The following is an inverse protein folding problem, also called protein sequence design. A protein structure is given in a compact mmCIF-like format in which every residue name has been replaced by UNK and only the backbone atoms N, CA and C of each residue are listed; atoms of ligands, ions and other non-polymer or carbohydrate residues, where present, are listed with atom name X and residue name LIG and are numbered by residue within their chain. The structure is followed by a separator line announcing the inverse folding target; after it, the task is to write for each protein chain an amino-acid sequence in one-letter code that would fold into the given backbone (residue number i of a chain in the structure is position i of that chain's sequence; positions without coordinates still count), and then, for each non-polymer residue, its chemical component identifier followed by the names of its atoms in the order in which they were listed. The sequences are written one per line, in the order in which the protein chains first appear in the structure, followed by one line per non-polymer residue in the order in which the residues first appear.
data_IF_766070576655
#
_entry.id   IF_766070576655
#
_cell.length_a   1.000
_cell.length_b   1.000
_cell.length_c   1.000
_cell.angle_alpha   90.00
_cell.angle_beta   90.00
_cell.angle_gamma   90.00
#
_symmetry.space_group_name_H-M   'P 1'
#
loop_
_entity.id
_entity.type
_entity.pdbx_description
1 polymer ?
#
# COMPACT_ATOMS: atom_id res chain seq x y z
N UNK A 1 10.39 -24.61 -3.89
CA UNK A 1 9.32 -24.04 -2.88
C UNK A 1 8.14 -23.31 -4.07
N UNK A 2 6.95 -23.55 -4.27
CA UNK A 2 5.89 -23.11 -5.48
C UNK A 2 5.82 -21.47 -4.83
N UNK A 3 5.45 -20.85 -5.49
CA UNK A 3 5.78 -19.17 -5.81
C UNK A 3 4.23 -19.09 -4.98
N UNK A 4 4.02 -19.38 -3.79
CA UNK A 4 2.26 -18.79 -3.41
C UNK A 4 1.75 -17.92 -3.87
N UNK A 5 2.35 -16.55 -3.99
CA UNK A 5 1.72 -15.79 -4.22
C UNK A 5 1.50 -15.04 -5.83
N UNK A 6 2.17 -15.85 -6.62
CA UNK A 6 1.74 -16.26 -7.80
C UNK A 6 0.34 -16.89 -7.70
N UNK A 7 -0.06 -18.19 -6.83
CA UNK A 7 -1.17 -18.81 -7.38
C UNK A 7 -2.65 -17.70 -6.57
N UNK A 8 -2.23 -16.63 -5.54
CA UNK A 8 -3.00 -15.70 -5.48
C UNK A 8 -3.04 -14.46 -6.55
N UNK A 9 -2.36 -14.16 -7.37
CA UNK A 9 -2.09 -13.31 -8.73
C UNK A 9 -2.85 -14.03 -9.83
N UNK A 10 -3.40 -15.24 -9.71
CA UNK A 10 -4.23 -15.87 -11.06
C UNK A 10 -5.15 -15.71 -10.84
N UNK A 11 -5.63 -15.20 -9.84
CA UNK A 11 -7.30 -14.73 -9.42
C UNK A 11 -7.35 -13.61 -9.89
N UNK A 12 -6.53 -12.71 -9.96
CA UNK A 12 -6.55 -11.05 -10.73
C UNK A 12 -7.90 -10.90 -12.04
N UNK A 13 -7.78 -11.48 -12.65
CA UNK A 13 -8.70 -11.12 -13.92
C UNK A 13 -10.15 -11.63 -13.02
N UNK A 14 -10.45 -12.56 -12.07
CA UNK A 14 -11.39 -12.56 -11.30
C UNK A 14 -11.93 -11.08 -10.76
N UNK A 15 -10.83 -10.81 -10.46
CA UNK A 15 -10.93 -9.77 -9.16
C UNK A 15 -12.07 -8.61 -9.78
N UNK A 16 -10.60 -8.56 -11.12
CA UNK A 16 -11.55 -7.43 -11.66
C UNK A 16 -12.86 -7.52 -12.27
N UNK A 17 -13.28 -8.31 -13.04
CA UNK A 17 -14.76 -8.98 -13.17
C UNK A 17 -15.57 -8.45 -12.43
N UNK A 18 -15.08 -8.70 -11.13
CA UNK A 18 -16.09 -8.88 -10.11
C UNK A 18 -16.21 -7.53 -9.60
N UNK A 19 -14.73 -6.58 -9.72
CA UNK A 19 -14.88 -4.85 -9.57
C UNK A 19 -15.82 -4.07 -10.52
N UNK A 20 -15.81 -4.73 -11.99
CA UNK A 20 -16.43 -4.05 -12.89
C UNK A 20 -17.91 -4.70 -13.00
N UNK A 21 -18.63 -5.42 -11.77
CA UNK A 21 -20.12 -5.89 -11.71
C UNK A 21 -20.60 -5.05 -10.36
N UNK A 22 -19.68 -3.99 -9.53
CA UNK A 22 -20.20 -3.63 -8.26
C UNK A 22 -20.41 -2.33 -9.13
N UNK A 23 -21.68 -2.23 -8.06
CA UNK A 23 -22.18 -0.48 -7.63
C UNK A 23 -21.73 0.35 -7.12
N UNK A 24 -20.78 1.48 -7.70
CA UNK A 24 -19.69 2.32 -7.28
C UNK A 24 -20.31 3.43 -7.12
N UNK A 25 -21.53 3.77 -7.20
CA UNK A 25 -22.47 5.43 -7.30
C UNK A 25 -22.05 5.98 -6.05
N UNK A 26 -22.11 5.02 -5.02
CA UNK A 26 -22.54 5.69 -3.72
C UNK A 26 -21.23 6.34 -3.25
N UNK A 27 -20.09 5.45 -3.59
CA UNK A 27 -18.19 5.57 -3.25
C UNK A 27 -18.01 6.98 -4.09
N UNK A 28 -18.64 6.91 -5.81
CA UNK A 28 -18.20 8.17 -6.36
C UNK A 28 -18.65 9.26 -5.96
N UNK A 29 -20.23 9.16 -5.29
CA UNK A 29 -20.85 10.82 -5.20
C UNK A 29 -20.15 10.61 -3.76
N UNK A 30 -19.70 9.82 -2.79
CA UNK A 30 -18.82 10.25 -1.91
C UNK A 30 -17.41 11.33 -2.25
N UNK A 31 -16.56 10.80 -3.05
CA UNK A 31 -15.37 11.11 -3.18
C UNK A 31 -15.11 12.81 -4.11
N UNK A 32 -15.95 11.92 -5.59
CA UNK A 32 -16.35 13.46 -6.22
C UNK A 32 -17.33 14.11 -6.60
N UNK A 33 -18.78 14.00 -5.92
CA UNK A 33 -19.61 14.97 -5.82
C UNK A 33 -20.26 15.66 -4.66
N UNK A 34 -19.23 15.56 -3.23
CA UNK A 34 -19.44 16.28 -2.42
C UNK A 34 -18.62 17.90 -2.63
N UNK A 35 -18.90 18.66 -2.13
CA UNK A 35 -18.06 19.42 -1.81
C UNK A 35 -16.43 19.79 -2.01
N UNK A 36 -15.77 20.79 -2.49
CA UNK A 36 -14.49 20.73 -2.08
C UNK A 36 -13.60 20.45 -1.25
N UNK A 37 -13.74 19.24 -0.46
CA UNK A 37 -13.00 19.50 0.81
C UNK A 37 -12.02 18.22 1.06
N UNK A 38 -10.86 18.65 1.59
CA UNK A 38 -9.45 17.99 1.54
C UNK A 38 -9.83 16.28 2.16
N UNK A 39 -9.38 15.39 1.40
CA UNK A 39 -9.61 14.01 1.41
C UNK A 39 -8.53 13.19 2.55
N UNK A 40 -8.43 12.90 3.76
CA UNK A 40 -7.98 12.05 4.49
C UNK A 40 -8.47 10.49 4.23
N UNK A 41 -7.64 9.50 3.57
CA UNK A 41 -7.47 8.65 3.80
C UNK A 41 -6.57 7.79 5.24
N UNK A 42 -7.40 6.87 5.35
CA UNK A 42 -6.99 6.03 6.87
C UNK A 42 -7.02 4.86 6.61
N UNK A 43 -5.63 4.24 6.90
CA UNK A 43 -5.19 2.51 6.38
C UNK A 43 -3.93 2.54 7.25
N UNK A 44 -3.86 0.96 7.02
CA UNK A 44 -2.32 0.83 7.37
C UNK A 44 -1.94 -0.69 6.62
N UNK A 45 -0.86 -1.00 7.39
CA UNK A 45 -1.06 -1.84 6.19
C UNK A 45 -1.19 -2.11 4.42
N UNK A 46 -1.38 -3.28 3.53
CA UNK A 46 -1.51 -3.17 2.40
C UNK A 46 -2.86 -1.99 2.34
N UNK A 47 -3.53 -1.83 3.29
CA UNK A 47 -4.45 -1.03 2.84
C UNK A 47 -4.19 0.63 3.02
N UNK A 48 -2.65 0.84 3.21
CA UNK A 48 -2.01 2.60 3.66
C UNK A 48 -1.90 2.65 1.86
N UNK A 49 -1.05 1.91 1.68
CA UNK A 49 -1.05 1.11 -0.33
C UNK A 49 -2.02 2.12 -1.06
N UNK A 50 -3.62 1.52 -0.65
CA UNK A 50 -4.70 1.49 -1.22
C UNK A 50 -5.30 2.83 -0.82
N UNK A 51 -4.83 3.62 0.27
CA UNK A 51 -4.97 4.75 0.37
C UNK A 51 -4.31 6.04 -0.03
N UNK A 52 -3.19 5.78 -0.28
CA UNK A 52 -2.36 6.99 -0.76
C UNK A 52 -2.55 6.50 -2.37
N UNK A 53 -2.97 5.57 -3.47
CA UNK A 53 -3.91 5.95 -4.27
C UNK A 53 -4.63 6.14 -4.31
N UNK A 54 -5.92 6.16 -3.64
CA UNK A 54 -7.01 6.81 -3.64
C UNK A 54 -6.55 8.47 -3.37
N UNK A 55 -5.86 9.27 -2.55
CA UNK A 55 -5.27 10.36 -2.39
C UNK A 55 -4.82 10.81 -3.49
N UNK A 56 -3.74 10.14 -4.49
CA UNK A 56 -3.38 10.55 -5.72
C UNK A 56 -4.10 10.51 -7.09
N UNK A 57 -5.37 9.69 -7.05
CA UNK A 57 -6.50 9.94 -7.54
C UNK A 57 -7.37 11.25 -7.52
N UNK A 58 -7.73 11.72 -6.16
CA UNK A 58 -8.61 12.67 -5.57
C UNK A 58 -7.55 13.97 -5.82
N UNK A 59 -6.44 13.72 -5.38
CA UNK A 59 -5.53 14.97 -5.56
C UNK A 59 -5.04 15.26 -7.43
N UNK A 60 -5.24 14.80 -8.57
CA UNK A 60 -5.24 14.75 -9.93
C UNK A 60 -6.48 15.65 -10.49
N UNK A 61 -7.70 15.22 -9.64
CA UNK A 61 -9.12 15.72 -10.13
C UNK A 61 -9.89 16.85 -9.29
N UNK A 62 -9.69 16.72 -7.85
CA UNK A 62 -10.35 17.23 -6.88
C UNK A 62 -9.86 18.34 -6.01
N UNK A 63 -8.58 18.14 -5.55
CA UNK A 63 -8.12 18.88 -4.42
C UNK A 63 -7.43 18.04 -3.54
N UNK A 64 -6.87 18.43 -2.50
CA UNK A 64 -5.73 17.76 -1.61
C UNK A 64 -6.44 16.48 -1.27
N UNK A 65 -5.82 15.43 -1.26
CA UNK A 65 -5.71 13.86 -1.33
C UNK A 65 -4.34 13.32 0.15
N UNK A 66 -4.73 12.91 0.50
CA UNK A 66 -3.45 12.55 1.94
C UNK A 66 -4.03 11.34 2.34
N UNK A 67 -2.92 10.15 2.35
CA UNK A 67 -3.01 9.24 3.16
C UNK A 67 -2.60 9.10 4.33
N UNK A 68 -2.78 8.58 5.40
CA UNK A 68 -2.38 8.44 6.79
C UNK A 68 -2.61 6.96 7.40
N UNK A 69 -2.02 6.99 8.46
CA UNK A 69 -1.88 5.76 9.78
C UNK A 69 -2.90 6.24 10.66
N UNK A 70 -3.67 5.16 11.23
CA UNK A 70 -4.65 5.54 12.17
C UNK A 70 -4.12 6.45 13.65
N UNK A 71 -2.82 5.68 13.83
CA UNK A 71 -1.76 6.34 14.88
C UNK A 71 -1.76 8.13 14.67
N UNK A 72 -1.44 8.57 12.82
CA UNK A 72 -1.11 9.85 13.01
C UNK A 72 -2.64 11.04 13.02
N UNK A 73 -3.66 9.85 12.97
CA UNK A 73 -4.67 10.84 13.04
C UNK A 73 -4.80 11.63 14.48
N UNK A 74 -4.52 10.75 15.39
CA UNK A 74 -4.22 11.81 16.76
C UNK A 74 -3.47 12.71 17.07
N UNK A 75 -2.90 13.29 16.18
CA UNK A 75 -1.75 14.40 15.62
C UNK A 75 -2.66 15.73 15.25
N UNK A 76 -3.68 15.15 14.60
CA UNK A 76 -4.93 16.08 13.79
C UNK A 76 -5.64 16.64 14.66
N UNK A 77 -6.10 17.80 14.85
CA UNK A 77 -7.02 18.93 15.58
C UNK A 77 -8.40 18.19 15.06
N UNK A 78 -9.49 18.52 16.10
CA UNK A 78 -10.83 18.13 15.41
C UNK A 78 -11.47 18.90 14.60
N UNK A 79 -10.82 20.25 14.79
CA UNK A 79 -11.63 21.22 13.71
C UNK A 79 -10.82 21.05 12.30
N UNK A 80 -9.63 20.71 12.65
CA UNK A 80 -9.08 20.05 10.94
C UNK A 80 -10.01 18.84 10.70
N UNK A 81 -10.22 18.35 11.42
CA UNK A 81 -11.31 16.90 10.97
C UNK A 81 -12.66 17.03 10.35
N UNK A 82 -13.12 18.07 10.69
CA UNK A 82 -14.42 18.80 10.73
C UNK A 82 -14.20 19.13 9.44
N UNK A 83 -13.55 19.73 8.68
CA UNK A 83 -13.43 20.38 7.49
C UNK A 83 -12.99 19.39 6.54
N UNK A 84 -12.59 18.61 6.33
CA UNK A 84 -12.15 17.12 5.72
C UNK A 84 -13.16 16.14 5.15
N UNK A 85 -13.35 15.65 4.25
CA UNK A 85 -13.71 14.26 4.57
C UNK A 85 -12.66 13.00 4.74
N UNK A 86 -13.47 11.85 4.87
CA UNK A 86 -12.16 11.09 5.83
C UNK A 86 -13.10 9.80 5.35
N UNK A 87 -12.11 9.23 4.28
CA UNK A 87 -12.10 7.59 4.04
C UNK A 87 -11.39 6.79 4.63
N UNK A 88 -12.08 5.65 5.94
CA UNK A 88 -11.14 4.53 6.35
C UNK A 88 -11.22 3.80 5.68
N UNK A 89 -10.28 3.29 4.85
CA UNK A 89 -9.72 1.65 4.21
C UNK A 89 -9.69 0.67 5.12
N UNK A 90 -9.79 -0.29 4.97
CA UNK A 90 -9.61 -1.75 5.91
C UNK A 90 -10.28 -3.04 5.19
N UNK A 91 -9.27 -4.12 4.69
CA UNK A 91 -9.91 -5.28 4.18
C UNK A 91 -11.17 -5.89 4.85
N UNK A 92 -10.93 -5.76 6.24
CA UNK A 92 -12.06 -6.95 6.72
C UNK A 92 -13.05 -5.74 7.99
N UNK A 93 -12.78 -4.25 7.85
CA UNK A 93 -13.49 -3.84 8.81
C UNK A 93 -13.31 -3.60 10.22
N UNK A 94 -12.81 -4.95 10.94
CA UNK A 94 -12.64 -4.78 12.19
C UNK A 94 -11.41 -4.61 12.89
N UNK A 95 -10.24 -4.47 12.34
CA UNK A 95 -9.12 -3.69 13.03
C UNK A 95 -9.41 -2.79 14.25
N UNK A 96 -8.67 -3.19 15.69
CA UNK A 96 -9.02 -1.98 16.59
C UNK A 96 -8.75 -0.94 16.38
N UNK A 97 -7.49 -0.81 15.87
CA UNK A 97 -7.61 0.72 15.48
C UNK A 97 -8.39 1.84 14.96
N UNK A 98 -8.66 1.23 13.70
CA UNK A 98 -9.07 1.71 12.65
C UNK A 98 -10.25 1.72 13.28
N UNK A 99 -11.33 0.94 14.04
CA UNK A 99 -12.90 1.48 14.87
C UNK A 99 -12.63 2.03 15.59
N UNK A 100 -11.49 2.36 16.30
CA UNK A 100 -11.27 3.35 17.38
C UNK A 100 -11.67 4.80 16.73
N UNK A 101 -10.68 5.14 15.48
CA UNK A 101 -10.63 6.06 14.77
C UNK A 101 -11.91 6.20 14.35
N UNK A 102 -12.56 5.13 13.62
CA UNK A 102 -14.07 5.35 13.07
C UNK A 102 -15.09 5.89 14.28
N UNK A 103 -14.51 5.51 15.22
CA UNK A 103 -15.71 6.50 16.28
C UNK A 103 -15.25 7.90 16.94
N UNK A 104 -13.95 7.82 17.16
CA UNK A 104 -14.16 9.62 17.02
C UNK A 104 -14.54 10.40 15.72
N UNK A 105 -13.85 9.77 14.29
CA UNK A 105 -14.45 10.47 13.36
C UNK A 105 -15.85 10.68 13.46
N UNK A 106 -16.71 9.91 13.86
CA UNK A 106 -17.94 9.65 13.56
C UNK A 106 -18.51 10.70 14.35
N UNK A 107 -17.27 10.95 15.75
CA UNK A 107 -18.75 12.02 16.93
C UNK A 107 -18.03 13.28 16.47
N UNK A 108 -17.31 13.87 15.33
CA UNK A 108 -16.28 14.98 15.25
C UNK A 108 -17.21 15.23 13.88
N UNK A 109 -17.19 14.44 13.30
CA UNK A 109 -17.94 14.75 11.38
C UNK A 109 -18.57 13.48 10.50
N UNK A 110 -19.23 12.99 11.22
CA UNK A 110 -20.62 12.02 11.00
C UNK A 110 -20.92 12.07 9.17
N UNK A 111 -20.96 13.35 8.57
CA UNK A 111 -21.42 13.50 7.54
C UNK A 111 -20.38 13.33 6.47
N UNK A 112 -18.98 13.28 6.70
CA UNK A 112 -18.47 13.17 6.36
C UNK A 112 -17.16 12.05 6.48
N UNK A 113 -17.53 11.41 7.42
CA UNK A 113 -16.52 9.98 7.11
C UNK A 113 -17.49 8.71 6.81
N UNK A 114 -16.62 7.94 6.17
CA UNK A 114 -16.62 7.12 5.41
C UNK A 114 -15.83 5.55 5.43
N UNK A 115 -16.28 4.60 5.22
CA UNK A 115 -15.20 3.38 4.90
C UNK A 115 -15.35 2.96 3.48
N UNK A 116 -14.44 2.09 3.34
CA UNK A 116 -14.31 0.95 2.56
C UNK A 116 -13.54 -0.31 2.52
N UNK A 117 -14.52 -1.50 2.62
CA UNK A 117 -13.97 -2.61 2.63
C UNK A 117 -14.35 -3.30 1.57
N UNK A 118 -13.93 -4.49 1.11
CA UNK A 118 -13.61 -5.39 0.30
C UNK A 118 -13.65 -7.17 0.74
N UNK A 119 -13.84 -7.50 2.27
CA UNK A 119 -14.20 -8.95 2.41
C UNK A 119 -15.06 -8.58 2.86
N UNK A 120 -15.70 -10.47 2.85
CA UNK A 120 -17.18 -10.80 3.19
C UNK A 120 -16.86 -10.76 4.80
N UNK A 121 -17.52 -9.85 5.56
CA UNK A 121 -17.49 -9.79 7.27
C UNK A 121 -18.42 -9.80 7.90
N UNK A 122 -19.24 -11.28 8.21
CA UNK A 122 -19.77 -10.63 9.51
C UNK A 122 -19.43 -10.37 10.69
N UNK A 123 -18.13 -10.15 10.74
CA UNK A 123 -17.73 -9.34 11.71
C UNK A 123 -17.01 -7.91 11.32
N UNK A 124 -17.60 -7.32 10.26
CA UNK A 124 -17.09 -5.73 10.13
C UNK A 124 -17.77 -5.06 10.90
N UNK A 125 -16.75 -4.25 11.85
CA UNK A 125 -17.56 -3.45 12.76
C UNK A 125 -17.50 -1.93 12.56
N UNK A 126 -16.91 -1.55 11.17
CA UNK A 126 -17.13 -0.42 10.43
C UNK A 126 -18.50 0.05 9.79
N UNK A 127 -18.58 -1.24 9.52
CA UNK A 127 -20.61 -1.21 8.57
C UNK A 127 -21.51 -0.79 10.08
N UNK A 128 -21.31 -1.27 11.55
CA UNK A 128 -21.74 -0.67 12.86
C UNK A 128 -21.39 0.48 13.39
N UNK A 129 -20.28 1.29 12.68
CA UNK A 129 -19.95 2.22 13.42
C UNK A 129 -20.49 3.43 12.18
N UNK A 130 -19.94 3.40 11.26
CA UNK A 130 -20.05 3.94 10.26
C UNK A 130 -21.40 4.37 9.40
N UNK A 131 -22.65 5.51 9.20
CA UNK A 131 -23.69 5.30 9.10
C UNK A 131 -24.47 4.36 7.09
N UNK A 132 -24.74 4.10 7.26
CA UNK A 132 -25.66 3.31 5.73
C UNK A 132 -24.81 3.81 4.51
N UNK A 133 -25.32 5.01 4.35
CA UNK A 133 -24.62 5.63 3.66
C UNK A 133 -23.75 6.31 3.15
N UNK A 134 -22.44 5.82 4.04
CA UNK A 134 -21.43 6.45 3.94
C UNK A 134 -20.72 5.20 4.09
N UNK A 135 -21.24 3.79 3.96
CA UNK A 135 -20.82 2.23 4.37
C UNK A 135 -20.06 1.44 3.27
N UNK A 136 -19.13 1.79 2.27
CA UNK A 136 -18.98 1.27 1.22
C UNK A 136 -18.34 -0.12 1.21
N UNK A 137 -18.81 -1.12 1.13
CA UNK A 137 -18.63 -2.66 1.57
C UNK A 137 -18.85 -3.17 0.05
N UNK A 138 -18.34 -4.16 -0.01
CA UNK A 138 -17.89 -5.12 -1.45
C UNK A 138 -17.27 -6.33 -1.06
N UNK A 139 -18.64 -7.09 -0.93
CA UNK A 139 -18.28 -8.41 -0.82
C UNK A 139 -17.78 -9.14 -2.02
N UNK A 140 -16.17 -9.66 -1.99
CA UNK A 140 -15.53 -10.12 -3.17
C UNK A 140 -15.63 -11.41 -2.97
N UNK A 141 -15.72 -11.81 -1.65
CA UNK A 141 -15.80 -13.46 -1.81
C UNK A 141 -14.31 -14.28 -1.68
N UNK A 142 -13.47 -13.39 -1.68
CA UNK A 142 -12.31 -13.64 -1.60
C UNK A 142 -11.32 -13.16 -0.43
N UNK A 143 -11.38 -14.17 0.16
CA UNK A 143 -10.63 -14.44 1.27
C UNK A 143 -8.55 -13.79 0.72
N UNK A 144 -8.13 -12.89 1.79
CA UNK A 144 -6.84 -12.99 1.91
C UNK A 144 -6.28 -13.92 2.99
N UNK A 145 -5.33 -13.80 3.20
CA UNK A 145 -4.03 -15.04 3.89
C UNK A 145 -3.25 -13.86 4.98
N UNK A 146 -2.21 -13.99 5.31
CA UNK A 146 -1.18 -13.39 6.04
C UNK A 146 -1.21 -11.77 5.43
N UNK A 147 -0.63 -11.76 4.19
CA UNK A 147 -0.32 -10.55 3.08
C UNK A 147 -1.61 -10.44 2.28
N UNK A 148 -2.73 -9.51 2.37
CA UNK A 148 -3.08 -9.28 1.62
C UNK A 148 -2.59 -8.57 -0.03
N UNK A 149 -3.20 -9.32 -0.75
CA UNK A 149 -2.94 -9.45 -2.27
C UNK A 149 -4.48 -9.32 -2.59
N UNK A 150 -4.94 -10.18 -3.08
CA UNK A 150 -6.49 -10.07 -3.60
C UNK A 150 -7.37 -8.60 -3.11
N UNK A 151 -7.36 -8.44 -1.63
CA UNK A 151 -8.34 -7.42 -1.45
C UNK A 151 -7.38 -6.21 -1.45
N UNK A 152 -6.36 -5.96 -1.92
CA UNK A 152 -5.75 -4.72 -2.54
C UNK A 152 -6.18 -4.65 -3.89
N UNK A 153 -5.31 -5.48 -4.35
CA UNK A 153 -6.32 -5.78 -6.18
C UNK A 153 -7.73 -5.22 -6.19
N UNK A 154 -8.56 -5.58 -5.72
CA UNK A 154 -9.70 -5.26 -5.49
C UNK A 154 -10.80 -3.69 -4.95
N UNK A 155 -9.58 -3.44 -3.80
CA UNK A 155 -9.70 -1.93 -3.68
C UNK A 155 -9.32 -1.07 -4.74
N UNK A 156 -8.19 -1.43 -5.19
CA UNK A 156 -7.29 -0.61 -6.84
C UNK A 156 -8.72 -0.83 -7.75
N UNK A 157 -9.02 -1.76 -7.86
CA UNK A 157 -9.70 -1.99 -9.08
C UNK A 157 -11.24 -1.09 -9.36
N UNK A 158 -11.87 -1.22 -8.04
CA UNK A 158 -12.88 -0.60 -7.42
C UNK A 158 -12.46 0.69 -7.55
N UNK A 159 -11.52 1.53 -6.81
CA UNK A 159 -11.07 2.98 -7.02
C UNK A 159 -10.83 3.43 -8.62
N UNK A 160 -10.13 2.72 -9.29
CA UNK A 160 -9.67 3.12 -10.88
C UNK A 160 -12.24 2.85 -11.24
N UNK A 161 -12.70 1.91 -11.13
CA UNK A 161 -13.92 2.33 -11.56
C UNK A 161 -14.68 3.26 -10.95
N UNK A 162 -14.54 3.57 -9.95
CA UNK A 162 -15.26 4.95 -9.02
C UNK A 162 -14.52 5.98 -9.52
N UNK A 163 -13.59 6.37 -10.54
CA UNK A 163 -12.60 7.72 -10.91
C UNK A 163 -12.94 7.74 -12.63
N UNK A 164 -12.86 6.10 -12.74
CA UNK A 164 -12.24 6.56 -14.56
C UNK A 164 -13.73 5.99 -15.28
N UNK A 165 -14.32 5.13 -14.49
CA UNK A 165 -15.77 4.11 -15.27
C UNK A 165 -15.06 2.41 -15.34
N UNK A 166 -15.32 2.54 -17.11
CA UNK A 166 -13.90 1.20 -17.59
C UNK A 166 -12.96 1.68 -17.49
N UNK A 167 -11.91 0.36 -17.51
CA UNK A 167 -10.35 0.64 -17.47
C UNK A 167 -10.18 -0.92 -17.68
N UNK A 168 -8.66 -0.96 -18.57
CA UNK A 168 -7.80 -1.97 -19.32
C UNK A 168 -6.92 -1.90 -18.28
N UNK A 169 -6.20 -3.13 -18.73
CA UNK A 169 -5.12 -3.49 -17.54
C UNK A 169 -4.24 -4.87 -18.30
N UNK A 170 -3.18 -4.59 -19.17
CA UNK A 170 -2.27 -5.88 -19.39
C UNK A 170 -1.74 -6.85 -18.53
N UNK A 171 -1.99 -7.99 -18.30
CA UNK A 171 -1.45 -8.61 -17.04
C UNK A 171 -0.17 -9.46 -17.85
N UNK A 172 0.09 -9.32 -19.27
CA UNK A 172 0.86 -10.34 -19.80
C UNK A 172 2.57 -10.28 -19.79
N UNK A 173 2.82 -9.51 -19.17
CA UNK A 173 4.28 -9.03 -18.58
C UNK A 173 4.75 -9.27 -16.70
N UNK A 174 3.98 -10.56 -15.94
CA UNK A 174 4.09 -10.01 -14.65
C UNK A 174 5.36 -11.11 -14.28
N UNK A 175 6.15 -11.88 -15.51
CA UNK A 175 6.44 -13.21 -15.18
C UNK A 175 8.21 -12.93 -15.29
N UNK A 176 8.46 -11.84 -15.84
CA UNK A 176 9.98 -11.45 -16.25
C UNK A 176 10.91 -11.36 -14.84
N UNK A 177 10.13 -11.60 -13.66
CA UNK A 177 11.34 -11.03 -12.50
C UNK A 177 11.86 -12.16 -11.82
N UNK A 178 11.93 -13.51 -12.80
CA UNK A 178 12.78 -14.64 -12.29
C UNK A 178 14.42 -14.76 -12.07
N UNK A 179 14.95 -13.96 -13.39
CA UNK A 179 16.52 -13.76 -13.37
C UNK A 179 17.51 -13.64 -12.40
N UNK A 180 17.00 -12.88 -11.26
CA UNK A 180 17.91 -12.18 -10.31
C UNK A 180 17.88 -13.55 -9.21
N UNK A 181 18.75 -13.34 -8.39
CA UNK A 181 19.22 -14.15 -7.56
C UNK A 181 19.03 -13.30 -6.22
N UNK A 182 18.02 -13.50 -5.33
CA UNK A 182 17.39 -12.53 -4.34
C UNK A 182 18.44 -12.95 -2.74
N UNK A 183 18.45 -14.14 -2.83
CA UNK A 183 19.08 -14.60 -1.90
C UNK A 183 20.70 -14.11 -1.01
N UNK A 184 20.75 -13.63 0.45
CA UNK A 184 21.32 -13.21 0.79
C UNK A 184 20.82 -11.40 0.97
N UNK A 185 19.86 -10.86 0.07
CA UNK A 185 19.81 -9.62 0.28
C UNK A 185 18.55 -9.29 1.51
N UNK A 186 19.39 -8.39 1.98
CA UNK A 186 18.76 -8.02 3.46
C UNK A 186 18.21 -6.11 3.72
N UNK A 187 18.29 -5.55 2.56
CA UNK A 187 18.01 -4.26 2.19
C UNK A 187 17.56 -3.74 1.40
N UNK A 188 16.40 -3.66 0.37
CA UNK A 188 15.75 -3.13 -0.50
C UNK A 188 15.24 -1.37 0.22
N UNK A 189 15.89 -0.90 -1.15
CA UNK A 189 15.74 0.98 -1.35
C UNK A 189 14.53 0.60 -2.60
N UNK A 190 13.66 1.47 -2.20
CA UNK A 190 12.42 1.45 -3.16
C UNK A 190 12.21 2.80 -3.80
N UNK A 191 12.23 3.05 -5.22
CA UNK A 191 12.74 4.15 -5.48
C UNK A 191 11.33 4.07 -6.56
N UNK A 192 10.66 5.30 -6.22
CA UNK A 192 9.32 5.82 -7.35
C UNK A 192 9.18 7.45 -7.58
N UNK A 193 8.15 7.07 -8.31
CA UNK A 193 7.93 8.51 -9.09
C UNK A 193 6.45 8.47 -8.92
N UNK A 194 5.86 9.53 -8.78
CA UNK A 194 3.88 10.06 -9.03
C UNK A 194 3.24 8.44 -9.20
N UNK A 195 2.69 8.02 -9.69
CA UNK A 195 1.59 6.65 -10.24
C UNK A 195 2.22 5.23 -9.16
N UNK A 196 3.52 5.42 -9.16
CA UNK A 196 4.48 4.38 -8.69
C UNK A 196 4.80 4.59 -6.96
N UNK A 197 4.62 5.00 -6.15
CA UNK A 197 4.52 5.31 -4.77
C UNK A 197 3.33 4.24 -4.31
N UNK A 198 2.05 4.47 -4.52
CA UNK A 198 1.44 2.95 -4.02
C UNK A 198 2.24 1.71 -3.79
N UNK A 199 2.44 1.56 -5.46
CA UNK A 199 2.90 0.05 -5.65
C UNK A 199 4.18 -0.30 -4.82
N UNK A 200 5.43 0.94 -4.60
CA UNK A 200 6.41 1.07 -3.28
C UNK A 200 5.96 0.85 -2.10
N UNK A 201 5.04 1.60 -1.86
CA UNK A 201 4.47 1.51 -0.20
C UNK A 201 3.79 0.10 0.33
N UNK A 202 3.28 -0.42 -0.96
CA UNK A 202 2.45 -2.18 -1.02
C UNK A 202 3.67 -3.03 -1.17
N UNK A 203 4.67 -2.87 -1.50
CA UNK A 203 6.38 -3.68 -2.07
C UNK A 203 6.16 -3.72 -0.54
N UNK A 204 7.31 -2.54 -0.07
CA UNK A 204 7.91 -2.53 1.76
C UNK A 204 7.03 -3.12 2.60
N UNK A 205 5.34 -3.29 2.49
CA UNK A 205 4.74 -3.51 3.71
C UNK A 205 4.73 -5.52 3.47
N UNK A 206 4.70 -5.65 2.42
CA UNK A 206 4.55 -7.20 1.73
C UNK A 206 6.08 -7.76 2.38
N UNK A 207 7.30 -7.02 1.85
CA UNK A 207 8.62 -7.62 2.50
C UNK A 207 8.64 -7.88 3.93
N UNK A 208 8.48 -6.41 4.69
CA UNK A 208 9.06 -6.30 5.82
C UNK A 208 8.06 -7.10 6.64
N UNK A 209 6.37 -7.24 6.46
CA UNK A 209 5.36 -8.57 7.34
C UNK A 209 5.50 -9.61 6.65
N UNK A 210 6.83 -10.12 5.80
CA UNK A 210 6.93 -11.76 5.41
C UNK A 210 8.36 -11.73 6.44
N UNK A 211 8.50 -10.58 7.28
CA UNK A 211 9.76 -10.69 7.82
C UNK A 211 11.11 -11.41 6.64
N UNK A 212 10.73 -10.87 5.42
CA UNK A 212 12.14 -11.20 4.34
C UNK A 212 13.49 -10.03 4.78
N UNK A 213 13.09 -8.94 4.58
CA UNK A 213 14.27 -7.99 4.83
C UNK A 213 13.92 -7.01 5.15
N UNK A 214 14.63 -5.65 5.52
CA UNK A 214 14.23 -4.28 5.88
C UNK A 214 14.07 -3.50 4.23
N UNK A 215 13.60 -2.53 4.29
CA UNK A 215 12.49 -1.72 2.89
C UNK A 215 12.34 -0.38 3.39
N UNK A 216 13.37 0.78 2.12
CA UNK A 216 13.41 1.86 2.78
C UNK A 216 12.60 2.48 1.40
N UNK A 217 11.64 2.99 1.42
CA UNK A 217 10.75 3.84 0.33
C UNK A 217 11.13 5.40 0.09
N UNK A 218 11.56 5.95 -1.33
CA UNK A 218 11.82 6.83 -1.35
C UNK A 218 11.45 7.22 -2.81
N UNK A 219 10.84 8.38 -3.04
CA UNK A 219 10.65 9.28 -4.70
C UNK A 219 12.54 9.80 -5.06
N UNK A 220 12.36 9.51 -6.31
CA UNK A 220 13.77 9.57 -6.83
C UNK A 220 14.64 10.74 -6.55
N UNK A 221 13.37 12.25 -6.35
CA UNK A 221 14.42 13.30 -6.05
C UNK A 221 14.72 13.34 -4.18
N UNK A 222 13.92 12.79 -3.75
CA UNK A 222 14.38 12.89 -2.15
C UNK A 222 15.64 12.11 -2.28
N UNK A 223 15.85 10.43 -2.91
CA UNK A 223 16.91 9.77 -3.05
C UNK A 223 18.12 10.57 -3.31
N UNK A 224 18.20 11.26 -4.38
CA UNK A 224 18.92 12.15 -4.57
C UNK A 224 19.53 13.45 -3.85
N UNK A 225 18.78 13.42 -2.87
CA UNK A 225 19.63 14.30 -1.68
C UNK A 225 20.16 13.80 -0.37
N UNK A 226 20.85 12.75 -0.77
CA UNK A 226 22.02 11.65 0.12
C UNK A 226 21.86 10.51 0.49
N UNK A 227 20.49 10.08 0.35
CA UNK A 227 20.40 8.66 0.46
C UNK A 227 20.95 7.51 -0.47
N UNK A 228 21.42 7.78 -1.86
CA UNK A 228 22.41 7.15 -2.30
C UNK A 228 23.55 6.97 -1.78
N UNK A 229 23.59 7.33 -0.44
CA UNK A 229 25.32 7.23 0.08
C UNK A 229 25.04 5.56 1.02
N UNK A 230 23.82 5.61 0.97
CA UNK A 230 23.10 3.93 1.73
C UNK A 230 23.73 3.00 0.59
N UNK A 231 22.83 2.79 -0.43
CA UNK A 231 23.58 1.81 -1.78
C UNK A 231 25.27 1.76 -1.90
N UNK A 232 25.56 3.04 -2.32
CA UNK A 232 26.60 2.97 -2.35
C UNK A 232 28.05 2.37 -1.85
N UNK A 233 27.32 2.86 -0.65
CA UNK A 233 28.49 2.20 0.55
C UNK A 233 28.72 0.89 0.60
N UNK A 234 27.34 0.30 0.41
CA UNK A 234 27.20 -1.54 0.47
C UNK A 234 27.49 -2.23 -0.71
N UNK A 235 27.38 -1.07 -1.55
CA UNK A 235 28.11 -1.91 -3.15
C UNK A 235 29.45 -1.85 -2.97
N UNK A 236 30.36 -0.91 -2.52
CA UNK A 236 31.59 -1.07 -2.78
C UNK A 236 32.61 0.01 -3.14
N UNK A 237 31.70 1.59 -3.13
CA UNK A 237 32.40 2.65 -3.48
C UNK A 237 33.63 2.82 -2.35
N UNK A 238 33.50 2.33 -1.36
CA UNK A 238 34.34 2.30 -0.19
C UNK A 238 35.22 1.09 -0.20
N UNK A 239 36.65 0.95 -0.27
CA UNK A 239 37.48 0.23 -0.38
C UNK A 239 37.91 -0.45 0.90
N UNK A 240 37.57 0.68 2.03
CA UNK A 240 38.04 0.20 3.09
C UNK A 240 37.04 -0.12 4.01
N UNK A 241 36.15 -0.38 3.91
CA UNK A 241 34.66 -1.52 4.68
C UNK A 241 34.26 -2.19 3.82
N UNK A 242 34.51 -3.41 4.38
CA UNK A 242 34.15 -4.74 4.11
C UNK A 242 32.61 -4.71 4.76
N UNK A 243 31.77 -3.95 3.84
CA UNK A 243 30.08 -4.09 4.61
C UNK A 243 29.74 -5.10 2.89
N UNK A 244 28.94 -6.16 3.93
CA UNK A 244 28.56 -6.60 2.71
C UNK A 244 27.48 -6.19 1.86
N UNK A 245 27.53 -6.86 0.07
CA UNK A 245 26.69 -6.40 -0.88
C UNK A 245 25.81 -7.11 -0.70
N UNK A 246 24.42 -6.65 0.39
CA UNK A 246 23.05 -7.36 0.78
C UNK A 246 21.96 -6.19 0.61
N UNK A 247 22.07 -5.23 -0.33
CA UNK A 247 21.65 -4.37 -0.79
C UNK A 247 21.19 -4.37 -2.27
N UNK A 248 19.65 -4.19 -2.11
CA UNK A 248 19.10 -4.00 -3.95
C UNK A 248 18.28 -2.83 -3.98
N UNK A 249 18.26 -1.98 -5.33
CA UNK A 249 17.87 -0.95 -5.27
C UNK A 249 16.48 -1.58 -6.66
N UNK A 250 15.64 -1.30 -5.81
CA UNK A 250 14.42 -1.58 -6.65
C UNK A 250 13.58 -0.35 -7.41
N UNK A 251 13.73 -0.29 -8.31
CA UNK A 251 13.43 1.34 -8.99
C UNK A 251 12.02 0.77 -10.05
N UNK A 252 10.86 1.52 -9.72
CA UNK A 252 9.52 1.70 -9.63
C UNK A 252 9.46 2.41 -10.79
N UNK A 253 8.76 2.61 -12.19
CA UNK A 253 8.64 3.55 -12.85
C UNK A 253 7.22 3.76 -13.85
N UNK A 254 6.85 4.83 -14.39
CA UNK A 254 6.52 4.61 -15.56
C UNK A 254 7.13 5.25 -16.40
N UNK A 255 6.36 5.56 -17.47
CA UNK A 255 7.25 6.11 -18.61
C UNK A 255 7.82 7.47 -18.30
N UNK A 256 7.05 8.25 -18.04
CA UNK A 256 7.71 9.66 -16.98
C UNK A 256 8.87 9.52 -16.25
N UNK A 257 8.76 8.63 -15.66
CA UNK A 257 10.36 8.58 -15.02
C UNK A 257 11.16 7.79 -15.34
N UNK A 258 11.31 7.65 -16.65
CA UNK A 258 12.61 6.62 -17.08
C UNK A 258 13.67 7.62 -17.56
N UNK A 259 13.50 8.59 -18.08
CA UNK A 259 14.64 9.59 -17.91
C UNK A 259 15.69 9.64 -16.69
N UNK A 260 14.72 9.85 -15.65
CA UNK A 260 15.82 10.03 -13.73
C UNK A 260 15.94 9.05 -13.48
N UNK A 261 15.09 7.93 -13.51
CA UNK A 261 16.00 6.53 -12.89
C UNK A 261 16.56 6.06 -13.81
N UNK A 262 16.96 6.15 -15.50
CA UNK A 262 18.39 5.84 -15.99
C UNK A 262 19.41 6.51 -15.43
N UNK A 263 19.30 7.25 -15.08
CA UNK A 263 20.18 8.24 -14.83
C UNK A 263 20.83 8.17 -13.77
N UNK A 264 19.81 7.66 -12.40
CA UNK A 264 20.29 7.11 -10.82
C UNK A 264 20.85 5.86 -11.35
N UNK A 265 20.46 4.79 -12.22
CA UNK A 265 20.78 3.75 -12.16
C UNK A 265 21.77 3.40 -12.67
N UNK A 266 22.53 4.46 -13.71
CA UNK A 266 23.61 4.29 -14.33
C UNK A 266 25.05 5.30 -13.36
N UNK A 267 24.22 5.97 -12.85
CA UNK A 267 25.43 6.61 -11.19
C UNK A 267 25.52 5.67 -10.30
N UNK A 268 24.18 4.43 -10.23
CA UNK A 268 24.72 3.55 -8.79
C UNK A 268 25.73 2.47 -9.36
N UNK A 269 26.36 2.28 -8.37
CA UNK A 269 27.66 1.03 -8.83
C UNK A 269 27.35 -0.26 -9.79
N UNK A 270 28.52 -0.64 -10.85
CA UNK A 270 28.01 -1.88 -10.88
C UNK A 270 27.84 -3.12 -10.43
N UNK A 271 28.35 -3.36 -8.87
CA UNK A 271 27.92 -3.95 -8.19
C UNK A 271 26.55 -4.16 -7.45
N UNK A 272 26.54 -2.73 -7.23
CA UNK A 272 24.62 -2.68 -6.95
C UNK A 272 23.94 -2.95 -7.63
N UNK A 273 22.86 -4.37 -6.90
CA UNK A 273 21.93 -5.28 -7.34
C UNK A 273 20.73 -4.21 -7.86
N UNK A 274 20.33 -3.92 -9.32
CA UNK A 274 19.11 -2.61 -9.69
C UNK A 274 18.32 -4.15 -10.05
N UNK A 275 17.10 -3.26 -9.38
CA UNK A 275 15.81 -4.09 -9.90
C UNK A 275 14.74 -3.21 -10.89
N UNK A 276 14.45 -3.34 -11.64
CA UNK A 276 13.76 -2.56 -12.75
C UNK A 276 12.14 -2.83 -12.88
N UNK A 277 11.14 -2.06 -12.26
CA UNK A 277 9.85 -2.59 -12.33
C UNK A 277 9.28 -1.42 -13.01
N UNK A 278 9.06 -1.48 -14.06
CA UNK A 278 8.10 -0.70 -14.96
C UNK A 278 7.12 -0.96 -15.81
N UNK A 279 6.00 0.11 -16.44
CA UNK A 279 5.17 -0.07 -16.94
C UNK A 279 4.90 0.61 -18.19
N UNK A 280 4.23 0.24 -19.63
CA UNK A 280 3.94 1.27 -20.52
C UNK A 280 2.81 1.64 -19.93
N UNK A 281 1.54 1.78 -18.88
CA UNK A 281 0.50 2.26 -18.86
C UNK A 281 0.79 3.63 -18.25
N UNK A 282 0.25 4.46 -18.70
CA UNK A 282 -0.03 5.62 -17.76
C UNK A 282 -1.38 6.05 -17.21
N UNK A 283 -1.14 6.90 -15.92
CA UNK A 283 -2.13 7.43 -15.09
C UNK A 283 -2.16 6.37 -14.32
N UNK A 284 -3.61 5.70 -13.81
CA UNK A 284 -3.60 5.81 -12.61
C UNK A 284 -3.94 4.17 -12.84
N UNK A 285 -4.46 3.68 -14.44
CA UNK A 285 -3.81 1.95 -14.50
C UNK A 285 -2.40 1.62 -14.08
N UNK A 286 -1.45 2.79 -14.31
CA UNK A 286 0.33 2.30 -13.81
C UNK A 286 0.10 1.54 -12.75
N UNK A 287 -0.49 2.35 -12.07
CA UNK A 287 -0.38 2.10 -10.40
C UNK A 287 -0.58 0.68 -9.87
N UNK A 288 -2.39 0.20 -10.23
CA UNK A 288 -2.48 -1.25 -10.60
C UNK A 288 -1.45 -2.34 -11.12
N UNK A 289 -0.99 -1.56 -12.34
CA UNK A 289 -0.36 -2.96 -12.99
C UNK A 289 1.42 -3.21 -11.83
N UNK A 290 1.83 -1.93 -11.87
CA UNK A 290 2.95 -2.03 -10.85
C UNK A 290 2.73 -2.74 -9.06
N UNK A 291 1.67 -2.45 -8.83
CA UNK A 291 1.05 -3.06 -7.33
C UNK A 291 1.56 -4.33 -7.90
N UNK A 292 0.86 -5.24 -8.91
CA UNK A 292 0.70 -6.40 -9.22
C UNK A 292 2.18 -7.03 -9.94
N UNK A 293 3.10 -6.19 -10.17
CA UNK A 293 4.39 -6.37 -10.71
C UNK A 293 4.81 -6.64 -9.62
N UNK A 294 5.13 -6.06 -8.61
CA UNK A 294 5.58 -6.17 -7.12
C UNK A 294 5.83 -6.99 -6.41
N UNK A 295 3.98 -7.12 -6.17
CA UNK A 295 3.59 -8.20 -5.64
C UNK A 295 4.21 -9.46 -5.95
N UNK A 296 4.34 -9.76 -7.23
CA UNK A 296 5.06 -11.16 -8.20
C UNK A 296 6.35 -10.70 -7.77
N UNK A 297 7.44 -9.92 -7.63
CA UNK A 297 8.36 -9.57 -7.42
C UNK A 297 8.87 -10.27 -5.99
N UNK A 298 7.67 -9.88 -4.43
CA UNK A 298 7.79 -10.16 -3.74
C UNK A 298 7.76 -11.50 -3.06
N UNK A 299 6.80 -11.98 -4.32
CA UNK A 299 6.49 -13.30 -4.22
C UNK A 299 7.81 -14.11 -4.67
N UNK A 300 8.34 -13.61 -5.44
CA UNK A 300 9.65 -14.33 -5.93
C UNK A 300 11.03 -14.50 -5.09
N UNK A 301 10.97 -13.27 -4.25
CA UNK A 301 11.91 -12.79 -2.94
C UNK A 301 11.59 -14.37 -2.24
N UNK A 302 10.18 -13.96 -1.39
CA UNK A 302 9.84 -14.79 -0.54
C UNK A 302 10.21 -16.32 -0.89
N UNK A 303 10.13 -16.80 -2.13
CA UNK A 303 10.43 -18.19 -2.65
C UNK A 303 11.67 -18.59 -2.66
N UNK A 304 12.60 -17.71 -3.15
CA UNK A 304 13.96 -18.12 -2.87
C UNK A 304 14.66 -17.85 -1.62
N UNK A 305 13.89 -17.16 -0.67
CA UNK A 305 14.64 -17.05 0.74
C UNK A 305 13.91 -18.19 1.75
N UNK A 306 12.76 -19.28 1.01
CA UNK A 306 11.79 -20.25 1.62
C UNK A 306 11.22 -19.64 2.88
N UNK A 307 10.68 -18.34 2.42
CA UNK A 307 9.94 -18.11 3.54
C UNK A 307 7.88 -18.12 2.36
N UNK A 308 7.55 -18.31 3.65
CA UNK A 308 6.07 -18.34 3.03
C UNK A 308 5.71 -17.36 3.42
N UNK A 309 5.13 -16.19 2.65
CA UNK A 309 4.59 -15.12 3.26
C UNK A 309 3.12 -14.77 3.45
N UNK A 310 2.16 -15.81 3.00
CA UNK A 310 1.04 -15.90 2.86
C UNK A 310 0.60 -16.56 4.79
N UNK A 311 1.67 -16.96 5.45
CA UNK A 311 1.25 -17.47 6.91
C UNK A 311 2.21 -16.55 7.79
N UNK A 312 1.16 -16.73 8.61
CA UNK A 312 2.20 -15.62 10.03
C UNK A 312 3.36 -16.64 10.74
N UNK A 313 4.49 -16.27 10.74
CA UNK A 313 5.65 -16.93 11.17
C UNK A 313 5.10 -18.07 12.26
N UNK A 314 4.99 -19.17 11.98
CA UNK A 314 4.66 -19.97 13.26
C UNK A 314 6.20 -20.01 14.45
N UNK A 315 6.21 -18.64 14.98
CA UNK A 315 7.19 -18.56 16.08
C UNK A 315 6.31 -18.53 17.29
N UNK A 316 5.87 -19.62 18.59
CA UNK A 316 4.97 -19.58 19.45
C UNK A 316 5.14 -18.73 19.84
N UNK A 317 6.26 -17.69 20.01
CA UNK A 317 6.63 -16.71 21.00
C UNK A 317 5.87 -15.61 20.43
N UNK A 318 5.65 -14.84 19.02
CA UNK A 318 5.40 -13.92 18.47
C UNK A 318 3.98 -13.73 18.24
N UNK A 319 3.22 -14.89 18.66
CA UNK A 319 1.28 -14.77 18.18
C UNK A 319 0.63 -13.87 19.83
N UNK A 320 2.24 -14.37 20.90
CA UNK A 320 1.44 -14.35 21.77
C UNK A 320 2.05 -12.46 22.77
N UNK A 321 2.52 -11.98 21.46
CA UNK A 321 3.10 -10.54 21.70
C UNK A 321 2.82 -9.82 20.35
N UNK A 322 2.36 -10.69 19.88
CA UNK A 322 1.45 -9.28 18.47
C UNK A 322 1.44 -8.44 18.77
N UNK A 323 1.89 -6.79 18.79
CA UNK A 323 1.17 -5.31 18.83
C UNK A 323 -0.54 -5.47 18.16
N UNK A 324 -0.61 -5.93 17.78
CA UNK A 324 -2.23 -5.63 17.21
C UNK A 324 -3.13 -5.76 18.10
N UNK A 325 -3.05 -6.75 19.15
CA UNK A 325 -3.22 -7.53 20.18
C UNK A 325 -3.58 -6.50 21.29
N UNK A 326 -2.34 -5.54 21.71
CA UNK A 326 -2.40 -4.10 22.24
C UNK A 326 -3.44 -2.79 21.84
N UNK A 327 -3.93 -2.17 22.92
CA UNK A 327 -5.39 -1.35 22.95
C UNK A 327 -4.43 -0.15 22.81
N UNK A 328 -3.33 -0.19 22.11
CA UNK A 328 -2.63 1.42 22.01
C UNK A 328 -3.63 2.47 22.01
N UNK A 329 -4.05 2.32 21.02
CA UNK A 329 -5.41 3.43 20.92
C UNK A 329 -6.18 4.30 22.00
N UNK A 330 -7.06 3.09 22.42
CA UNK A 330 -7.00 3.24 23.85
C UNK A 330 -6.54 4.04 24.84
N UNK A 331 -4.95 3.49 25.20
CA UNK A 331 -4.23 4.53 26.41
C UNK A 331 -3.74 5.80 25.94
N UNK A 332 -3.70 6.14 24.57
CA UNK A 332 -3.98 7.07 23.51
C UNK A 332 -4.65 8.37 24.63
N UNK A 333 -5.79 7.66 24.25
CA UNK A 333 -7.07 8.51 24.98
C UNK A 333 -6.91 9.19 26.41
N UNK A 334 -6.41 8.36 27.16
CA UNK A 334 -5.84 9.31 28.49
C UNK A 334 -4.88 10.17 28.51
N UNK A 335 -3.78 10.43 27.31
CA UNK A 335 -2.97 11.19 27.40
C UNK A 335 -3.51 12.54 26.76
N UNK A 336 -4.33 12.80 26.49
CA UNK A 336 -5.15 13.94 25.55
C UNK A 336 -4.17 14.25 23.93
N UNK A 337 -4.65 15.05 23.49
CA UNK A 337 -4.10 15.34 21.85
C UNK A 337 -2.79 16.33 22.30
N UNK A 338 -2.27 15.66 21.61
CA UNK A 338 -0.68 16.30 21.75
C UNK A 338 -0.66 17.72 21.60
N UNK A 339 -0.48 18.17 23.03
CA UNK A 339 -0.24 20.13 23.31
C UNK A 339 0.87 20.24 22.70
N UNK A 340 0.47 21.10 21.79
CA UNK A 340 1.44 22.48 21.11
C UNK A 340 2.36 22.88 22.04
#
# INVERSE_FOLDING_TARGET
MENKIKVELEKTNEILLWADRQDVAGLKRFIEEAPEKPLICIGSGGSLSTCKFISLMYSTRKGLGTAITPYSVYSISDDVLKTCKILLVSNRGNNKDITAIAKRCMLINPEWTANLTTTDGTKNDLKKIIAPKNSFNYESGINDRFISINSVTANYALVLKTFKGDFEIDFKNLDDEGIFDYRGIYHYIVLYGGWGEPAALDFESKIVESGIATCAVSDYRNFCHGRFILPCNHCGHDKKKDIPNDSAVVMIMTPREVPLADRIRDFLPDKCKKIIIETFAEGAEAALELMLKVSSLAGYIATQNKINPLSTPNNSGIDKRYPKQIPFIADLKKSGPLSI
#
